data_IF_687018698350
#
_entry.id   IF_687018698350
#
_cell.length_a   1.000
_cell.length_b   1.000
_cell.length_c   1.000
_cell.angle_alpha   90.00
_cell.angle_beta   90.00
_cell.angle_gamma   90.00
#
_symmetry.space_group_name_H-M   'P 1'
#
loop_
_entity.id
_entity.type
_entity.pdbx_description
1 polymer ?
#
# COMPACT_ATOMS: atom_id res chain seq x y z
N UNK A 1 -1.75 -15.37 47.88
CA UNK A 1 -2.44 -16.79 47.77
C UNK A 1 -3.77 -16.15 47.22
N UNK A 2 -3.98 -14.59 46.83
CA UNK A 2 -5.23 -14.42 46.32
C UNK A 2 -5.32 -13.98 44.77
N UNK A 3 -4.28 -14.61 44.36
CA UNK A 3 -3.72 -14.61 42.37
C UNK A 3 -5.14 -15.31 41.96
N UNK A 4 -6.45 -14.23 41.44
CA UNK A 4 -7.63 -14.62 40.63
C UNK A 4 -8.82 -14.78 41.52
N UNK A 5 -9.50 -14.43 42.73
CA UNK A 5 -10.60 -14.06 43.47
C UNK A 5 -11.23 -12.52 42.83
N UNK A 6 -10.21 -12.09 42.56
CA UNK A 6 -10.69 -10.58 42.56
C UNK A 6 -11.57 -10.49 41.33
N UNK A 7 -12.86 -10.02 41.68
CA UNK A 7 -13.84 -9.45 40.79
C UNK A 7 -13.53 -7.70 40.19
N UNK A 8 -13.06 -7.91 39.13
CA UNK A 8 -12.61 -6.72 38.19
C UNK A 8 -13.83 -5.86 37.96
N UNK A 9 -14.58 -6.67 37.33
CA UNK A 9 -16.31 -6.08 37.21
C UNK A 9 -17.35 -6.26 38.29
N UNK A 10 -18.32 -5.23 38.31
CA UNK A 10 -18.88 -5.44 39.91
C UNK A 10 -20.14 -6.42 39.46
N UNK A 11 -19.53 -7.37 38.97
CA UNK A 11 -20.36 -8.78 39.18
C UNK A 11 -19.74 -10.16 39.53
N UNK A 12 -19.86 -10.84 39.72
CA UNK A 12 -19.56 -12.12 40.08
C UNK A 12 -18.50 -12.88 39.12
N UNK A 13 -17.99 -12.57 38.19
CA UNK A 13 -17.31 -13.03 37.36
C UNK A 13 -15.70 -13.23 37.96
N UNK A 14 -14.72 -14.05 38.12
CA UNK A 14 -13.56 -13.92 38.50
C UNK A 14 -12.28 -13.12 37.33
N UNK A 15 -11.32 -12.21 37.55
CA UNK A 15 -10.65 -11.69 36.75
C UNK A 15 -9.77 -12.91 36.07
N UNK A 16 -9.61 -14.32 36.90
CA UNK A 16 -9.16 -15.26 36.13
C UNK A 16 -10.17 -15.93 34.41
N UNK A 17 -11.89 -16.03 35.04
CA UNK A 17 -12.90 -16.43 34.05
C UNK A 17 -12.75 -15.58 33.34
N UNK A 18 -12.95 -14.21 33.47
CA UNK A 18 -12.01 -13.20 32.45
C UNK A 18 -11.37 -12.96 31.65
N UNK A 19 -9.77 -13.48 32.38
CA UNK A 19 -8.76 -13.83 31.29
C UNK A 19 -8.70 -15.04 30.32
N UNK A 20 -9.44 -16.37 31.06
CA UNK A 20 -9.33 -17.57 30.44
C UNK A 20 -10.39 -17.02 28.84
N UNK A 21 -11.70 -16.43 28.98
CA UNK A 21 -12.55 -15.98 28.36
C UNK A 21 -11.83 -15.34 27.54
N UNK A 22 -11.09 -14.14 27.55
CA UNK A 22 -10.40 -13.50 26.64
C UNK A 22 -9.59 -14.35 26.02
N UNK A 23 -8.62 -14.53 26.59
CA UNK A 23 -7.73 -16.26 26.03
C UNK A 23 -8.11 -16.72 24.52
N UNK A 24 -9.86 -17.89 25.03
CA UNK A 24 -9.85 -18.82 24.08
C UNK A 24 -10.77 -17.95 23.24
N UNK A 25 -11.81 -16.43 22.97
CA UNK A 25 -11.85 -15.71 22.53
C UNK A 25 -10.72 -15.17 21.36
N UNK A 26 -9.68 -15.14 22.14
CA UNK A 26 -8.77 -14.30 20.70
C UNK A 26 -7.92 -15.57 19.84
N UNK A 27 -7.90 -16.65 20.96
CA UNK A 27 -7.71 -18.38 20.25
C UNK A 27 -8.64 -18.66 18.78
N UNK A 28 -10.13 -18.67 19.12
CA UNK A 28 -11.11 -18.96 18.16
C UNK A 28 -10.78 -17.81 17.15
N UNK A 29 -10.60 -16.30 17.38
CA UNK A 29 -10.95 -15.43 16.40
C UNK A 29 -10.05 -15.43 15.44
N UNK A 30 -8.49 -15.46 15.95
CA UNK A 30 -7.09 -15.93 14.99
C UNK A 30 -6.34 -17.28 14.96
N UNK A 31 -6.99 -17.92 13.97
CA UNK A 31 -6.33 -19.05 14.30
C UNK A 31 -4.98 -19.20 13.43
N UNK A 32 -4.68 -17.89 12.79
CA UNK A 32 -3.38 -17.99 12.15
C UNK A 32 -2.49 -17.34 13.25
N UNK A 33 -2.76 -17.00 14.42
CA UNK A 33 -1.72 -16.84 15.48
C UNK A 33 -1.44 -17.86 16.14
N UNK A 34 -1.79 -18.60 16.40
CA UNK A 34 -2.22 -19.69 17.17
C UNK A 34 -1.77 -21.22 16.69
N UNK A 35 -0.79 -20.91 15.64
CA UNK A 35 -0.73 -22.00 15.38
C UNK A 35 1.29 -21.60 14.62
N UNK A 36 2.11 -23.05 14.76
CA UNK A 36 3.55 -22.60 14.27
C UNK A 36 3.42 -21.73 12.74
N UNK A 37 4.05 -21.18 12.48
CA UNK A 37 4.29 -20.08 11.46
C UNK A 37 4.88 -21.10 10.45
N UNK A 38 3.91 -21.53 9.24
CA UNK A 38 4.31 -22.27 8.24
C UNK A 38 4.57 -21.45 6.76
N UNK A 39 4.96 -19.99 7.16
CA UNK A 39 5.30 -19.05 5.83
C UNK A 39 6.83 -18.98 6.19
N UNK A 40 7.74 -19.43 4.63
CA UNK A 40 9.14 -19.14 4.29
C UNK A 40 8.67 -18.00 2.94
N UNK A 41 9.22 -17.22 3.61
CA UNK A 41 9.73 -15.96 2.15
C UNK A 41 10.60 -16.39 1.32
N UNK A 42 11.77 -17.38 2.12
CA UNK A 42 13.05 -17.96 0.79
C UNK A 42 13.51 -16.57 0.93
N UNK A 43 14.54 -16.81 -0.53
CA UNK A 43 15.07 -15.30 -0.96
C UNK A 43 14.50 -14.36 -1.77
N UNK A 44 13.42 -14.15 -1.37
CA UNK A 44 12.42 -13.50 -2.60
C UNK A 44 13.21 -11.98 -2.21
N UNK A 45 13.55 -11.52 -3.07
CA UNK A 45 14.10 -10.10 -3.31
C UNK A 45 12.79 -9.04 -2.91
N UNK A 46 11.51 -8.96 -3.71
CA UNK A 46 10.32 -8.67 -3.82
C UNK A 46 9.87 -9.38 -3.04
N UNK A 47 8.80 -8.21 -2.02
CA UNK A 47 7.62 -9.30 -1.52
C UNK A 47 6.62 -8.05 -0.98
N UNK A 48 5.47 -8.47 -1.71
CA UNK A 48 3.83 -7.43 -1.60
C UNK A 48 3.28 -8.86 -1.05
N UNK A 49 2.64 -7.78 0.34
CA UNK A 49 1.47 -8.61 0.48
C UNK A 49 0.28 -7.67 0.66
N UNK A 50 -0.60 -7.95 0.15
CA UNK A 50 -2.13 -7.83 0.31
C UNK A 50 -2.93 -8.12 1.59
N UNK A 51 -2.97 -7.07 2.57
CA UNK A 51 -3.47 -6.86 3.75
C UNK A 51 -4.85 -6.71 3.70
N UNK A 52 -5.43 -5.86 2.38
CA UNK A 52 -7.02 -5.19 2.30
C UNK A 52 -7.89 -6.85 2.68
N UNK A 53 -6.97 -8.09 2.11
CA UNK A 53 -8.12 -8.74 2.57
C UNK A 53 -8.41 -9.57 4.29
N UNK A 54 -7.79 -9.17 5.27
CA UNK A 54 -7.83 -9.71 6.65
C UNK A 54 -7.76 -7.94 7.34
N UNK A 55 -7.98 -6.96 6.97
CA UNK A 55 -7.61 -5.85 7.84
C UNK A 55 -9.49 -5.15 7.75
N UNK A 56 -10.51 -5.16 7.94
CA UNK A 56 -11.63 -4.53 7.85
C UNK A 56 -11.83 -3.77 7.98
N UNK A 57 -12.53 -2.86 7.05
CA UNK A 57 -13.10 -1.21 7.49
C UNK A 57 -14.00 -1.28 8.91
N UNK A 58 -13.59 -0.24 10.09
CA UNK A 58 -14.75 0.22 10.82
C UNK A 58 -14.10 0.05 12.29
N UNK A 59 -14.88 0.38 13.15
CA UNK A 59 -14.76 0.79 14.60
C UNK A 59 -14.42 -0.28 15.65
N UNK A 60 -14.04 -0.25 16.72
CA UNK A 60 -14.18 -1.36 17.79
C UNK A 60 -13.44 -2.74 17.06
N UNK A 61 -13.91 -3.40 16.92
CA UNK A 61 -13.34 -5.17 17.13
C UNK A 61 -12.97 -4.84 15.10
N UNK A 62 -13.42 -4.35 14.61
CA UNK A 62 -12.81 -4.10 12.97
C UNK A 62 -11.53 -3.77 13.22
N UNK A 63 -11.66 -2.10 13.86
CA UNK A 63 -10.40 -1.22 13.91
C UNK A 63 -9.01 -2.30 14.32
N UNK A 64 -9.59 -3.03 15.19
CA UNK A 64 -8.37 -4.00 16.25
C UNK A 64 -7.81 -5.04 15.50
N UNK A 65 -8.24 -6.03 14.53
CA UNK A 65 -8.18 -7.08 13.81
C UNK A 65 -7.34 -5.98 12.56
N UNK A 66 -7.48 -5.32 12.17
CA UNK A 66 -6.70 -4.13 10.89
C UNK A 66 -5.64 -4.11 11.48
N UNK A 67 -5.50 -3.14 12.70
CA UNK A 67 -4.13 -2.74 13.30
C UNK A 67 -2.95 -4.45 13.44
N UNK A 68 -3.75 -5.40 14.12
CA UNK A 68 -2.97 -6.78 14.20
C UNK A 68 -2.69 -7.72 13.18
N UNK A 69 -3.23 -6.87 12.04
CA UNK A 69 -3.02 -7.52 10.70
C UNK A 69 -1.89 -6.61 10.02
N UNK A 70 -1.49 -5.40 10.32
CA UNK A 70 -0.98 -4.48 10.01
C UNK A 70 0.44 -4.88 10.26
N UNK A 71 0.49 -4.77 12.00
CA UNK A 71 1.55 -5.27 13.02
C UNK A 71 2.46 -6.38 11.99
N UNK A 72 1.16 -7.46 12.15
CA UNK A 72 1.61 -9.39 11.87
C UNK A 72 2.45 -8.93 10.09
N UNK A 73 2.06 -8.34 8.97
CA UNK A 73 2.33 -7.70 7.60
C UNK A 73 3.68 -6.90 7.83
N UNK A 74 3.74 -5.71 8.73
CA UNK A 74 5.00 -5.67 8.95
C UNK A 74 6.04 -6.06 9.26
N UNK A 75 5.61 -7.19 10.47
CA UNK A 75 6.47 -8.19 10.88
C UNK A 75 6.75 -9.21 9.92
N UNK A 76 6.02 -9.93 9.31
CA UNK A 76 6.60 -10.86 7.97
C UNK A 76 7.88 -9.84 6.75
N UNK A 77 7.65 -9.05 6.46
CA UNK A 77 8.28 -8.18 5.52
C UNK A 77 9.62 -7.78 5.94
N UNK A 78 9.16 -6.96 7.23
CA UNK A 78 10.47 -6.41 7.86
C UNK A 78 11.17 -7.10 8.90
N UNK A 79 10.93 -7.96 9.52
CA UNK A 79 11.41 -8.67 10.81
C UNK A 79 13.58 -8.62 10.32
N UNK A 80 13.54 -8.83 9.40
CA UNK A 80 15.38 -8.98 9.20
C UNK A 80 16.18 -8.16 8.60
N UNK A 81 14.71 -7.03 8.65
CA UNK A 81 15.41 -5.47 8.21
C UNK A 81 16.56 -4.65 9.13
N UNK A 82 16.16 -5.12 10.67
CA UNK A 82 16.80 -3.90 11.61
C UNK A 82 17.15 -5.14 12.58
N UNK A 83 17.99 -6.21 12.27
CA UNK A 83 18.40 -7.10 13.15
C UNK A 83 19.88 -6.88 12.94
N UNK A 84 20.31 -6.83 13.99
CA UNK A 84 22.21 -7.10 13.92
C UNK A 84 22.66 -8.61 14.27
N UNK A 85 23.63 -8.56 13.20
CA UNK A 85 24.73 -9.60 13.60
C UNK A 85 24.70 -10.46 14.77
N UNK A 86 25.21 -9.32 15.86
CA UNK A 86 25.12 -9.89 17.18
C UNK A 86 24.12 -10.49 17.66
N UNK A 87 23.05 -10.47 17.33
CA UNK A 87 21.74 -11.13 17.64
C UNK A 87 21.80 -13.07 17.42
N UNK A 88 22.42 -13.41 16.38
CA UNK A 88 22.60 -14.68 16.00
C UNK A 88 23.02 -15.01 17.20
N UNK A 89 23.67 -14.87 18.76
CA UNK A 89 23.51 -15.54 19.73
C UNK A 89 22.31 -15.84 20.55
N UNK A 90 21.36 -15.21 19.89
CA UNK A 90 19.97 -15.88 20.51
C UNK A 90 19.49 -16.70 19.92
N UNK A 91 19.74 -17.68 18.41
CA UNK A 91 19.85 -18.68 18.11
C UNK A 91 20.27 -19.70 18.26
N UNK A 92 20.09 -20.80 18.06
CA UNK A 92 20.04 -22.29 18.71
C UNK A 92 21.61 -21.99 17.57
N UNK A 93 22.94 -23.08 17.99
CA UNK A 93 24.39 -22.95 18.24
C UNK A 93 24.52 -23.59 16.79
N UNK A 94 24.16 -24.58 16.36
CA UNK A 94 24.11 -25.57 15.13
C UNK A 94 23.60 -24.89 13.88
N UNK A 95 22.84 -23.41 14.46
CA UNK A 95 22.19 -22.86 12.77
C UNK A 95 23.05 -21.17 12.90
N UNK A 96 24.02 -21.10 14.62
CA UNK A 96 24.38 -19.51 14.72
C UNK A 96 24.94 -18.76 13.27
N UNK A 97 26.33 -19.79 12.88
CA UNK A 97 26.94 -19.18 11.74
C UNK A 97 25.98 -18.32 10.44
N UNK A 98 24.75 -19.90 9.83
CA UNK A 98 24.22 -19.45 9.24
C UNK A 98 23.10 -18.08 9.06
N UNK A 99 22.93 -17.83 10.62
CA UNK A 99 21.79 -16.42 10.76
C UNK A 99 22.77 -15.22 10.78
N UNK A 100 24.06 -15.72 11.27
CA UNK A 100 24.94 -14.43 11.31
C UNK A 100 25.30 -14.04 10.31
N UNK A 101 25.72 -15.17 9.36
CA UNK A 101 25.77 -14.72 7.50
C UNK A 101 24.47 -13.62 7.29
N UNK A 102 23.90 -14.46 7.14
CA UNK A 102 22.45 -13.64 6.68
C UNK A 102 21.58 -12.65 7.27
N UNK A 103 22.08 -12.14 8.59
CA UNK A 103 22.07 -10.96 9.29
C UNK A 103 22.48 -9.91 8.65
N UNK A 104 24.19 -9.93 8.85
CA UNK A 104 25.23 -9.20 7.99
C UNK A 104 24.79 -8.59 6.34
N UNK A 105 24.06 -9.54 5.84
CA UNK A 105 23.69 -9.67 4.42
C UNK A 105 22.76 -8.70 4.27
N UNK A 106 21.79 -8.45 5.10
CA UNK A 106 20.35 -7.68 5.46
C UNK A 106 21.05 -6.48 5.76
N UNK A 107 21.80 -6.50 6.69
CA UNK A 107 22.44 -5.22 7.53
C UNK A 107 23.21 -4.30 6.44
N UNK A 108 23.96 -5.16 5.54
CA UNK A 108 24.86 -4.25 4.54
C UNK A 108 23.74 -3.93 3.70
N UNK A 109 22.74 -4.44 3.35
CA UNK A 109 21.79 -4.06 2.06
C UNK A 109 21.17 -3.12 2.23
N UNK A 110 20.70 -2.35 0.86
CA UNK A 110 19.64 -1.29 0.71
C UNK A 110 18.30 -2.21 0.67
N UNK A 111 17.20 -1.60 1.68
CA UNK A 111 16.20 -2.53 1.54
C UNK A 111 15.17 -1.36 1.47
N UNK A 112 13.81 -1.24 0.96
CA UNK A 112 12.61 -0.69 0.81
C UNK A 112 11.41 -1.21 1.57
N UNK A 113 11.46 -0.32 2.07
CA UNK A 113 9.75 -1.16 2.52
C UNK A 113 8.92 0.35 1.99
N UNK A 114 7.79 -0.28 1.66
CA UNK A 114 6.59 0.09 0.97
C UNK A 114 5.15 0.41 1.81
N UNK A 115 4.89 1.13 2.12
CA UNK A 115 3.30 0.88 2.61
C UNK A 115 2.26 2.13 1.50
N UNK A 116 1.43 1.26 0.76
CA UNK A 116 0.15 1.98 -0.13
C UNK A 116 -1.03 2.15 0.71
N UNK A 117 -1.49 3.01 0.48
CA UNK A 117 -3.07 2.96 1.00
C UNK A 117 -3.03 3.71 2.43
N UNK A 118 -1.65 4.36 2.68
CA UNK A 118 -1.56 4.44 4.22
C UNK A 118 -2.36 5.30 5.37
N UNK A 119 -3.49 5.52 4.63
CA UNK A 119 -4.37 6.39 5.57
C UNK A 119 -5.33 5.16 6.70
N UNK A 120 -5.09 4.05 6.05
CA UNK A 120 -5.47 3.19 7.06
C UNK A 120 -4.84 2.29 7.91
N UNK A 121 -3.54 2.67 7.37
CA UNK A 121 -2.47 2.61 8.89
C UNK A 121 -2.50 3.77 9.83
N UNK A 122 -2.68 5.07 9.43
CA UNK A 122 -2.70 6.44 10.07
C UNK A 122 -4.18 6.16 10.72
N UNK A 123 -4.86 5.63 10.63
CA UNK A 123 -6.09 5.58 11.75
C UNK A 123 -5.83 4.14 12.92
N UNK A 124 -4.90 3.90 12.90
CA UNK A 124 -4.27 2.49 13.91
C UNK A 124 -2.88 3.33 14.60
N UNK A 125 -2.89 3.27 16.01
CA UNK A 125 -1.94 4.46 16.40
C UNK A 125 -1.07 3.46 16.89
N UNK A 126 -0.88 1.98 17.30
CA UNK A 126 0.20 1.35 16.82
C UNK A 126 0.29 1.15 15.69
N UNK A 127 0.16 1.31 14.91
CA UNK A 127 0.70 1.15 13.30
C UNK A 127 1.64 2.25 12.91
N UNK A 128 1.12 3.50 13.37
CA UNK A 128 1.53 4.18 12.92
C UNK A 128 3.14 4.82 13.95
N UNK A 129 2.95 4.54 15.14
CA UNK A 129 3.71 4.57 16.26
C UNK A 129 5.35 3.07 15.35
N UNK A 130 4.53 2.17 14.91
CA UNK A 130 5.77 1.44 14.50
C UNK A 130 6.32 1.78 13.36
N UNK A 131 5.47 2.41 12.29
CA UNK A 131 6.47 3.39 11.19
C UNK A 131 7.43 4.76 11.35
N UNK A 132 6.49 5.60 12.53
CA UNK A 132 8.07 5.77 12.98
C UNK A 132 8.97 5.98 13.75
N UNK A 133 8.74 4.41 14.53
CA UNK A 133 10.24 3.75 15.33
C UNK A 133 10.79 3.15 14.16
N UNK A 134 10.35 2.74 12.72
CA UNK A 134 11.19 2.58 11.64
C UNK A 134 12.00 3.40 11.41
N UNK A 135 11.34 4.58 10.78
CA UNK A 135 11.56 5.66 10.12
C UNK A 135 12.87 6.17 10.75
N UNK A 136 12.79 6.41 12.67
CA UNK A 136 13.91 6.71 13.37
C UNK A 136 15.28 5.90 12.70
N UNK A 137 15.44 4.22 13.00
CA UNK A 137 16.14 3.55 12.68
C UNK A 137 16.76 3.43 11.02
N UNK A 138 15.84 3.51 10.32
CA UNK A 138 16.04 3.19 9.15
C UNK A 138 17.25 3.74 8.09
N UNK A 139 17.73 5.13 8.54
CA UNK A 139 18.74 5.77 8.39
C UNK A 139 20.17 5.59 8.51
N UNK A 140 20.07 4.38 9.70
CA UNK A 140 21.13 3.93 10.23
C UNK A 140 21.04 2.36 9.81
N UNK A 141 20.36 1.71 9.08
CA UNK A 141 20.31 0.57 8.84
C UNK A 141 19.89 0.31 7.14
N UNK A 142 20.36 1.41 6.47
CA UNK A 142 20.06 1.44 4.96
C UNK A 142 18.61 0.87 4.72
N UNK A 143 17.64 1.14 5.60
CA UNK A 143 15.91 1.10 4.99
C UNK A 143 15.31 2.55 4.51
N UNK A 144 14.97 2.20 3.07
CA UNK A 144 14.33 3.39 3.12
C UNK A 144 12.71 2.91 3.80
N UNK A 145 11.89 4.31 3.87
CA UNK A 145 10.47 4.10 3.65
C UNK A 145 9.71 4.69 3.03
N UNK A 146 8.94 3.90 1.61
CA UNK A 146 7.80 4.85 0.89
C UNK A 146 6.46 4.44 1.67
N UNK A 147 5.58 5.98 1.96
CA UNK A 147 4.59 5.84 2.44
C UNK A 147 3.67 6.65 1.53
N UNK A 148 2.67 6.09 1.02
CA UNK A 148 1.53 6.78 -0.12
C UNK A 148 0.04 6.67 0.96
N UNK A 149 -0.50 8.08 0.73
CA UNK A 149 -1.67 8.26 0.99
C UNK A 149 -2.53 9.31 0.47
N UNK A 150 -3.67 9.27 0.72
CA UNK A 150 -4.77 10.45 0.58
C UNK A 150 -4.69 11.86 0.90
N UNK A 151 -4.38 11.83 2.11
CA UNK A 151 -3.82 13.31 3.08
C UNK A 151 -2.86 13.52 3.83
N UNK A 152 -2.50 14.69 3.20
CA UNK A 152 -0.85 14.84 4.12
C UNK A 152 -0.98 14.45 5.46
N UNK A 153 -2.43 14.78 6.26
CA UNK A 153 -2.45 14.56 7.43
C UNK A 153 -1.90 13.10 8.04
N UNK A 154 -2.41 12.10 7.48
CA UNK A 154 -2.08 10.90 7.52
C UNK A 154 -0.98 10.30 7.81
N UNK A 155 0.23 11.29 7.61
CA UNK A 155 1.76 10.74 7.87
C UNK A 155 1.89 11.09 9.02
N UNK A 156 1.15 12.18 9.70
CA UNK A 156 1.56 12.93 11.22
C UNK A 156 2.88 13.81 10.92
N UNK A 157 3.02 14.07 12.02
CA UNK A 157 4.12 15.47 12.45
C UNK A 157 5.67 14.96 11.68
N UNK A 158 5.65 13.50 12.76
CA UNK A 158 6.92 13.04 12.06
C UNK A 158 7.51 12.44 11.73
N UNK A 159 6.46 11.70 10.13
CA UNK A 159 7.16 11.16 8.95
C UNK A 159 7.24 12.19 8.37
N UNK A 160 6.57 13.36 8.49
CA UNK A 160 6.20 14.40 7.16
C UNK A 160 7.29 15.06 7.38
N UNK A 161 7.77 15.46 8.78
CA UNK A 161 9.13 16.50 8.76
C UNK A 161 10.39 15.84 8.63
N UNK A 162 10.49 14.70 8.71
CA UNK A 162 11.83 13.78 8.54
C UNK A 162 11.82 12.80 7.58
N UNK A 163 10.69 13.42 6.88
CA UNK A 163 10.75 12.95 4.84
C UNK A 163 11.60 13.50 3.71
N UNK A 164 12.45 13.65 3.17
CA UNK A 164 13.24 13.55 2.44
C UNK A 164 13.15 13.51 0.65
N UNK A 165 12.13 12.83 0.86
CA UNK A 165 11.53 12.54 -0.79
C UNK A 165 10.05 12.85 -0.66
N UNK A 166 9.02 13.70 -1.13
CA UNK A 166 8.11 13.87 -1.08
C UNK A 166 7.30 14.31 -2.91
N UNK A 167 6.07 13.65 -3.38
CA UNK A 167 5.86 13.24 -4.39
C UNK A 167 4.00 13.73 -4.35
N UNK A 168 3.60 14.79 -4.62
CA UNK A 168 2.79 15.52 -4.69
C UNK A 168 1.87 15.43 -6.06
N UNK A 169 0.77 14.53 -6.01
CA UNK A 169 0.32 13.93 -7.22
C UNK A 169 -1.28 14.97 -7.13
N UNK A 170 -1.70 16.09 -6.07
CA UNK A 170 -3.23 16.40 -6.45
C UNK A 170 -3.48 16.57 -4.82
N UNK A 171 -4.52 17.18 -4.70
CA UNK A 171 -5.23 17.88 -3.32
C UNK A 171 -6.51 17.14 -3.92
N UNK A 172 -7.51 16.75 -3.04
CA UNK A 172 -8.71 16.85 -3.41
C UNK A 172 -10.18 18.16 -3.49
N UNK A 173 -9.36 19.32 -2.89
CA UNK A 173 -9.80 20.67 -2.24
C UNK A 173 -9.01 21.49 -2.19
N UNK A 174 -9.34 22.62 -2.85
CA UNK A 174 -8.60 24.10 -2.13
C UNK A 174 -8.08 24.12 -1.21
N UNK A 175 -9.04 24.08 0.17
CA UNK A 175 -8.34 23.68 1.67
C UNK A 175 -7.33 22.80 1.42
N UNK A 176 -7.32 21.91 1.39
CA UNK A 176 -6.32 20.64 1.18
C UNK A 176 -5.08 21.37 0.50
N UNK A 177 -5.65 21.82 -0.80
CA UNK A 177 -3.97 22.42 -1.10
C UNK A 177 -3.28 23.43 -0.04
N UNK A 178 -4.08 24.05 0.65
CA UNK A 178 -3.57 25.15 1.71
C UNK A 178 -2.92 24.59 2.43
N UNK A 179 -3.26 23.79 2.99
CA UNK A 179 -2.95 22.46 4.15
C UNK A 179 -1.57 22.07 3.96
N UNK A 180 -1.45 21.28 2.45
CA UNK A 180 -0.77 20.76 2.05
C UNK A 180 0.88 22.10 1.47
N UNK A 181 0.25 22.69 1.33
CA UNK A 181 1.41 23.81 0.75
C UNK A 181 2.07 24.39 2.33
N UNK A 182 0.92 24.45 3.21
CA UNK A 182 1.80 25.00 4.65
C UNK A 182 2.42 24.02 5.23
N UNK A 183 1.94 22.66 5.15
CA UNK A 183 2.65 22.02 6.07
C UNK A 183 4.12 21.43 5.36
N UNK A 184 3.85 21.43 4.45
CA UNK A 184 5.17 21.18 3.29
C UNK A 184 6.32 22.32 2.90
N UNK A 185 5.59 23.49 3.91
CA UNK A 185 6.66 24.67 3.43
C UNK A 185 7.09 25.08 1.86
N UNK A 186 5.53 24.92 1.21
CA UNK A 186 5.92 25.03 -0.36
C UNK A 186 6.19 26.53 -0.43
N UNK A 187 6.85 26.93 -2.06
CA UNK A 187 7.32 28.27 -2.48
C UNK A 187 5.83 29.15 -2.62
N UNK A 188 5.99 30.31 -3.10
CA UNK A 188 4.90 30.63 -3.62
C UNK A 188 4.46 29.94 -5.16
N UNK A 189 5.35 29.23 -5.76
CA UNK A 189 5.34 28.69 -7.04
C UNK A 189 4.71 27.40 -6.95
N UNK A 190 5.48 26.57 -5.96
CA UNK A 190 5.23 25.45 -5.16
C UNK A 190 3.51 25.22 -5.14
N UNK A 191 2.99 26.44 -4.30
CA UNK A 191 1.58 26.21 -4.35
C UNK A 191 0.85 26.56 -4.97
N UNK A 192 0.99 27.66 -6.05
CA UNK A 192 0.31 27.86 -7.32
C UNK A 192 0.51 26.33 -8.16
N UNK A 193 1.25 25.76 -7.83
CA UNK A 193 1.22 24.01 -8.66
C UNK A 193 0.15 23.35 -7.81
N UNK A 194 0.07 22.86 -6.61
CA UNK A 194 -1.08 22.38 -6.01
C UNK A 194 -2.36 22.76 -6.20
N UNK A 195 -2.55 23.83 -6.24
CA UNK A 195 -3.75 24.61 -6.51
C UNK A 195 -4.55 24.30 -8.00
N UNK A 196 -3.72 24.16 -8.78
CA UNK A 196 -3.85 24.17 -10.55
C UNK A 196 -3.61 23.39 -11.45
N UNK A 197 -2.40 22.85 -11.34
CA UNK A 197 -1.62 22.25 -12.45
C UNK A 197 -1.70 20.52 -12.07
N UNK A 198 -1.53 19.79 -10.58
CA UNK A 198 -2.25 18.21 -10.07
C UNK A 198 -2.74 17.51 -10.60
N UNK A 199 -3.66 17.86 -11.69
CA UNK A 199 -4.97 17.31 -12.35
C UNK A 199 -4.74 15.73 -12.86
N UNK A 200 -3.71 15.00 -12.31
CA UNK A 200 -3.95 13.53 -12.70
C UNK A 200 -3.49 13.41 -14.32
N UNK A 201 -3.51 12.06 -14.12
CA UNK A 201 -2.85 11.37 -15.80
C UNK A 201 -3.95 12.44 -17.29
N UNK A 202 -3.01 13.38 -17.64
CA UNK A 202 -3.59 13.81 -19.37
C UNK A 202 -4.16 13.17 -20.29
N UNK A 203 -5.52 13.66 -20.65
CA UNK A 203 -6.20 12.41 -22.02
C UNK A 203 -4.74 12.48 -23.16
N UNK A 204 -4.58 13.68 -23.42
CA UNK A 204 -3.27 13.89 -24.50
C UNK A 204 -2.26 12.58 -24.49
N UNK A 205 -2.03 12.20 -23.28
CA UNK A 205 -0.68 11.14 -23.17
C UNK A 205 0.03 11.67 -22.76
N UNK A 206 0.37 13.41 -22.40
CA UNK A 206 1.80 13.48 -22.10
C UNK A 206 2.37 13.21 -20.65
N UNK A 207 1.58 12.51 -19.73
CA UNK A 207 1.70 11.83 -18.42
C UNK A 207 0.47 12.45 -17.12
N UNK A 208 1.46 12.17 -16.44
CA UNK A 208 0.41 12.56 -14.56
C UNK A 208 1.28 13.76 -14.37
N UNK A 209 0.92 14.76 -14.30
CA UNK A 209 1.96 15.88 -13.64
C UNK A 209 2.02 15.63 -12.40
N UNK A 210 3.03 16.04 -11.50
CA UNK A 210 3.21 15.89 -9.86
C UNK A 210 4.56 17.35 -9.76
N UNK A 211 4.59 17.51 -8.55
CA UNK A 211 5.15 18.54 -7.54
C UNK A 211 6.46 17.64 -6.89
N UNK A 212 7.66 17.40 -7.26
CA UNK A 212 8.55 16.76 -6.51
C UNK A 212 8.92 17.92 -5.65
N UNK A 213 9.03 17.65 -4.31
CA UNK A 213 10.09 18.21 -3.23
C UNK A 213 10.98 17.53 -2.85
N UNK A 214 12.22 17.52 -3.11
CA UNK A 214 13.13 16.58 -2.15
C UNK A 214 14.24 17.87 -1.91
N UNK A 215 14.87 16.67 -0.59
CA UNK A 215 16.02 17.50 0.30
C UNK A 215 17.08 16.96 -0.39
N UNK A 216 18.08 17.89 -1.26
CA UNK A 216 19.43 17.89 -1.52
C UNK A 216 20.75 18.64 -0.26
N UNK A 217 21.44 17.75 -0.01
CA UNK A 217 22.00 18.56 1.13
C UNK A 217 21.44 18.96 2.31
N UNK A 218 21.47 20.45 2.60
CA UNK A 218 20.13 21.03 3.50
C UNK A 218 19.14 22.08 3.02
N UNK A 219 19.30 21.98 1.74
CA UNK A 219 18.32 22.59 0.98
C UNK A 219 16.96 21.86 0.52
N UNK A 220 16.27 22.37 -0.16
CA UNK A 220 14.91 21.83 -0.36
C UNK A 220 14.71 22.43 -2.04
N UNK A 221 14.63 21.03 -2.73
CA UNK A 221 14.31 22.00 -4.06
C UNK A 221 13.06 21.46 -4.87
N UNK A 222 12.17 22.47 -5.24
CA UNK A 222 10.82 21.73 -5.96
C UNK A 222 10.36 21.58 -7.10
N UNK A 223 10.14 20.89 -7.61
CA UNK A 223 10.28 20.78 -9.28
C UNK A 223 8.98 20.21 -9.91
N UNK A 224 8.32 20.78 -10.87
CA UNK A 224 7.12 20.29 -11.90
C UNK A 224 7.82 19.39 -12.73
N UNK A 225 7.06 18.24 -12.61
CA UNK A 225 7.34 16.99 -13.87
C UNK A 225 6.10 16.25 -14.13
N UNK A 226 6.36 16.02 -15.51
CA UNK A 226 5.52 14.90 -15.77
C UNK A 226 6.24 13.51 -15.33
N UNK A 227 4.93 12.76 -14.73
CA UNK A 227 5.15 10.98 -14.91
C UNK A 227 4.56 10.84 -16.11
N UNK A 228 5.76 10.17 -16.82
CA UNK A 228 5.48 9.63 -18.11
C UNK A 228 5.80 7.71 -17.99
N UNK A 229 4.57 6.96 -18.29
CA UNK A 229 4.45 5.55 -18.32
C UNK A 229 4.91 5.09 -19.45
N UNK A 230 5.08 3.71 -20.04
CA UNK A 230 5.20 2.92 -21.17
C UNK A 230 4.07 3.18 -21.80
N UNK A 231 3.54 1.89 -22.83
CA UNK A 231 2.23 1.93 -23.04
C UNK A 231 1.99 0.51 -21.92
N UNK A 232 3.29 0.05 -22.23
CA UNK A 232 2.81 -1.66 -21.39
C UNK A 232 2.97 -1.14 -20.22
N UNK A 233 3.34 -0.39 -19.28
CA UNK A 233 2.84 0.04 -18.11
C UNK A 233 1.94 0.87 -17.21
N UNK A 234 1.16 1.72 -18.74
CA UNK A 234 -0.24 2.20 -17.99
C UNK A 234 -1.38 0.69 -18.39
N UNK A 235 -1.35 -0.18 -19.25
CA UNK A 235 -1.60 -1.33 -19.06
C UNK A 235 -1.10 -2.37 -18.18
N UNK A 236 0.17 -2.27 -17.50
CA UNK A 236 -0.35 -3.02 -16.25
C UNK A 236 -0.84 -2.58 -14.92
N UNK A 237 -1.23 -1.13 -14.55
CA UNK A 237 -1.39 -0.39 -13.89
C UNK A 237 -3.01 0.16 -13.67
N UNK A 238 -3.55 0.03 -15.02
CA UNK A 238 -5.00 0.51 -15.35
C UNK A 238 -5.68 0.02 -14.08
N UNK A 239 -6.57 0.29 -13.48
CA UNK A 239 -7.87 0.26 -12.47
C UNK A 239 -9.32 0.55 -13.31
N UNK A 240 -9.59 0.96 -14.17
CA UNK A 240 -10.60 0.91 -14.58
C UNK A 240 -10.83 -0.28 -14.85
N UNK A 241 -12.46 -0.78 -14.42
CA UNK A 241 -13.04 -1.83 -14.35
C UNK A 241 -13.55 -2.46 -15.84
N UNK A 242 -13.40 -2.07 -16.82
CA UNK A 242 -13.39 -2.25 -18.37
C UNK A 242 -11.89 -2.99 -18.55
N UNK A 243 -11.16 -2.26 -18.53
CA UNK A 243 -9.39 -2.18 -18.72
C UNK A 243 -9.12 -3.61 -18.07
N UNK A 244 -9.37 -3.76 -16.46
CA UNK A 244 -9.38 -4.76 -16.10
C UNK A 244 -9.82 -6.47 -16.54
N UNK A 245 -11.11 -5.85 -16.89
CA UNK A 245 -12.07 -6.90 -17.59
C UNK A 245 -11.30 -7.48 -18.70
N UNK A 246 -11.21 -6.87 -19.25
CA UNK A 246 -10.81 -7.30 -20.99
C UNK A 246 -8.86 -7.75 -20.71
N UNK A 247 -8.06 -7.19 -20.00
CA UNK A 247 -6.98 -7.14 -19.41
C UNK A 247 -7.03 -8.82 -18.95
N UNK A 248 -7.67 -9.21 -17.89
CA UNK A 248 -7.98 -10.54 -17.45
C UNK A 248 -8.20 -11.82 -18.49
N UNK A 249 -9.28 -11.24 -19.40
CA UNK A 249 -9.44 -12.03 -20.49
C UNK A 249 -8.49 -12.61 -21.74
N UNK A 250 -7.77 -11.21 -21.88
CA UNK A 250 -6.55 -11.53 -22.82
C UNK A 250 -5.44 -11.90 -22.19
N UNK A 251 -5.05 -11.63 -20.34
CA UNK A 251 -4.08 -12.80 -19.78
C UNK A 251 -4.56 -14.20 -19.73
N UNK A 252 -5.96 -14.95 -19.85
CA UNK A 252 -5.88 -16.19 -20.06
C UNK A 252 -5.59 -16.54 -21.33
N UNK A 253 -5.70 -15.70 -22.13
CA UNK A 253 -5.53 -16.61 -23.54
C UNK A 253 -4.22 -16.36 -23.97
N UNK A 254 -3.45 -15.59 -23.77
CA UNK A 254 -1.86 -14.84 -24.14
C UNK A 254 -0.85 -15.09 -22.98
N UNK A 255 -1.35 -15.35 -21.70
CA UNK A 255 -0.09 -15.15 -20.79
C UNK A 255 -0.19 -13.77 -20.54
N UNK A 256 0.36 -12.94 -18.94
CA UNK A 256 0.50 -11.63 -19.21
C UNK A 256 1.39 -10.82 -19.90
N UNK A 257 2.67 -11.53 -20.37
CA UNK A 257 3.66 -10.63 -20.91
C UNK A 257 3.29 -10.43 -22.11
N UNK A 258 2.81 -11.29 -23.24
CA UNK A 258 2.12 -11.14 -24.51
C UNK A 258 0.67 -10.29 -24.43
N UNK A 259 -0.12 -10.77 -23.50
CA UNK A 259 -1.20 -10.03 -23.35
C UNK A 259 -1.08 -8.31 -23.22
N UNK A 260 0.22 -8.16 -22.64
CA UNK A 260 -0.08 -6.47 -22.76
C UNK A 260 0.47 -5.69 -23.47
N UNK A 261 1.90 -6.80 -24.33
CA UNK A 261 2.44 -5.96 -25.36
C UNK A 261 1.44 -6.32 -26.13
N UNK A 262 0.32 -6.68 -26.68
CA UNK A 262 -0.88 -6.66 -27.60
C UNK A 262 -1.73 -5.65 -27.41
N UNK A 263 -1.84 -5.28 -26.35
CA UNK A 263 -3.16 -4.59 -25.49
C UNK A 263 -2.16 -2.79 -25.75
N UNK A 264 -0.75 -2.94 -25.64
CA UNK A 264 -0.21 -1.28 -24.89
C UNK A 264 0.03 -1.24 -27.13
N UNK A 265 0.04 -2.17 -27.85
CA UNK A 265 0.19 -1.89 -29.70
C UNK A 265 -1.26 -1.28 -30.14
N UNK A 266 -2.22 -1.96 -29.40
CA UNK A 266 -3.54 -1.91 -29.76
C UNK A 266 -4.32 -0.30 -29.31
N UNK A 267 -3.66 -0.35 -27.87
CA UNK A 267 -4.14 0.69 -27.17
C UNK A 267 -2.97 1.57 -26.39
N UNK A 268 -1.69 2.32 -27.28
CA UNK A 268 -1.00 2.91 -26.33
C UNK A 268 -0.85 3.95 -25.79
N UNK A 269 -2.45 4.24 -25.25
CA UNK A 269 -2.55 5.32 -24.33
C UNK A 269 -3.12 4.25 -22.70
N UNK A 270 -3.02 3.51 -22.84
CA UNK A 270 -3.33 2.00 -21.51
C UNK A 270 -4.43 1.78 -21.10
N UNK A 271 -5.54 2.56 -22.37
CA UNK A 271 -6.92 2.02 -22.08
C UNK A 271 -8.07 1.72 -23.16
N UNK A 272 -8.68 0.79 -23.17
CA UNK A 272 -10.10 0.62 -24.56
C UNK A 272 -10.87 0.98 -24.28
N UNK A 273 -11.15 2.05 -23.33
CA UNK A 273 -12.54 2.81 -22.54
C UNK A 273 -13.38 3.07 -23.91
N UNK A 274 -12.55 4.26 -24.87
CA UNK A 274 -13.56 4.87 -25.41
C UNK A 274 -13.93 3.61 -26.79
N UNK A 275 -12.80 2.52 -26.74
CA UNK A 275 -13.24 1.64 -28.36
C UNK A 275 -14.50 0.50 -27.57
N UNK A 276 -14.33 0.63 -26.37
CA UNK A 276 -16.04 -0.63 -25.43
C UNK A 276 -16.80 0.51 -25.50
N UNK A 277 -16.82 1.77 -25.34
CA UNK A 277 -17.93 2.75 -25.04
C UNK A 277 -18.53 3.02 -26.50
N UNK A 278 -17.43 3.06 -27.53
CA UNK A 278 -18.05 2.97 -29.15
C UNK A 278 -18.81 1.86 -29.12
N UNK A 279 -18.16 0.39 -29.26
CA UNK A 279 -18.74 -0.87 -29.60
C UNK A 279 -19.94 -0.51 -28.41
N UNK A 280 -20.35 -0.07 -27.52
CA UNK A 280 -21.13 -0.70 -26.77
C UNK A 280 -22.42 0.22 -27.37
N UNK A 281 -21.89 1.46 -27.66
CA UNK A 281 -22.92 2.55 -28.11
C UNK A 281 -23.67 1.25 -29.84
N UNK A 282 -22.73 1.51 -30.38
CA UNK A 282 -22.86 0.68 -31.69
C UNK A 282 -24.13 -0.34 -31.43
N UNK A 283 -23.98 -1.59 -30.29
CA UNK A 283 -24.83 -3.00 -29.97
C UNK A 283 -25.98 -2.09 -29.31
N UNK A 284 -26.14 -1.70 -28.64
CA UNK A 284 -27.29 -0.60 -28.47
C UNK A 284 -28.48 -0.83 -29.48
N UNK A 285 -27.40 0.44 -30.33
CA UNK A 285 -28.38 0.78 -31.44
C UNK A 285 -28.87 -0.41 -32.20
N UNK A 286 -28.20 -1.29 -32.79
CA UNK A 286 -28.74 -2.14 -33.36
C UNK A 286 -29.55 -3.67 -32.95
N UNK A 287 -29.95 -3.88 -31.15
CA UNK A 287 -30.50 -4.56 -30.87
C UNK A 287 -31.52 -4.18 -30.40
N UNK A 288 -31.77 -2.44 -30.09
CA UNK A 288 -33.02 -2.25 -29.11
C UNK A 288 -33.05 -1.99 -28.00
N UNK A 289 -32.31 -2.91 -27.43
CA UNK A 289 -32.09 -3.31 -25.95
C UNK A 289 -32.07 -1.98 -25.19
N UNK A 290 -32.20 -2.24 -24.10
CA UNK A 290 -31.97 -1.70 -22.61
C UNK A 290 -31.22 -2.08 -21.50
N UNK A 291 -30.64 -3.38 -21.94
CA UNK A 291 -29.67 -3.84 -20.93
C UNK A 291 -28.73 -3.78 -21.36
N UNK A 292 -27.47 -2.47 -20.77
CA UNK A 292 -26.82 -1.77 -20.80
C UNK A 292 -25.29 -3.23 -19.99
N UNK A 293 -25.82 -3.52 -19.24
CA UNK A 293 -24.64 -4.53 -18.44
C UNK A 293 -24.11 -6.20 -19.66
N UNK A 294 -25.32 -6.40 -20.14
CA UNK A 294 -25.36 -7.49 -21.21
C UNK A 294 -24.47 -7.10 -22.36
N UNK A 295 -24.59 -5.53 -23.02
CA UNK A 295 -23.94 -5.59 -24.23
C UNK A 295 -22.39 -5.18 -23.48
N UNK A 296 -21.90 -4.57 -22.47
CA UNK A 296 -20.77 -4.86 -21.76
C UNK A 296 -20.07 -5.77 -22.30
N UNK A 297 -20.74 -6.92 -21.37
CA UNK A 297 -19.97 -8.25 -21.06
C UNK A 297 -19.66 -8.65 -22.08
N UNK A 298 -20.70 -8.68 -23.44
CA UNK A 298 -20.42 -8.95 -25.10
C UNK A 298 -18.95 -8.21 -25.85
N UNK A 299 -19.11 -7.24 -25.83
CA UNK A 299 -18.11 -5.76 -26.06
C UNK A 299 -17.04 -6.25 -25.64
N UNK A 300 -16.43 -6.97 -24.26
CA UNK A 300 -15.43 -6.78 -23.82
C UNK A 300 -14.53 -8.22 -24.20
N UNK A 301 -16.05 -9.36 -24.11
CA UNK A 301 -15.26 -10.46 -25.15
C UNK A 301 -15.10 -10.33 -26.46
N UNK A 302 -15.91 -10.32 -27.49
CA UNK A 302 -15.62 -10.08 -28.68
C UNK A 302 -14.09 -8.80 -28.86
N UNK A 303 -14.10 -7.88 -28.21
CA UNK A 303 -12.60 -7.44 -28.00
C UNK A 303 -11.06 -8.25 -27.18
N UNK A 304 -11.78 -9.05 -26.91
CA UNK A 304 -10.87 -9.93 -26.16
C UNK A 304 -9.84 -11.19 -26.88
#
# INVERSE_FOLDING_TARGET
DNYGSNTPTSGGETGLAIFQRYVKTFIGKYPTLNQPTRLDLGDARVVAIDIGRVAPEGLGENARQSELMYLLGFQIIGRNFFLDPDEAEKVPAHVREIHRERFREFRESYKRLECDEFQRAAAAPFVLKLFEEAARRAAKLGVRLGLTSQKITDFGSFLTTHSTGRFILGTANPTEADDTARILGLSAAGRQIVHTALQGPRPDGSGAPLLLQIKVGEDWYEMFLLNTLGPIELWALSTRPEDVALRKRVYHALGSVEARRRLSHVFPKGSAADEIERRKNEQMAETNSLDAQAALGGVITGLA
#
